data_IF_157981398751
#
_entry.id   IF_157981398751
#
_cell.length_a   1.000
_cell.length_b   1.000
_cell.length_c   1.000
_cell.angle_alpha   90.00
_cell.angle_beta   90.00
_cell.angle_gamma   90.00
#
_symmetry.space_group_name_H-M   'P 1'
#
loop_
_entity.id
_entity.type
_entity.pdbx_description
1 polymer ?
#
# COMPACT_ATOMS: atom_id res chain seq x y z
N UNK A 1 -14.34 -3.84 4.31
CA UNK A 1 -14.14 -5.14 3.29
C UNK A 1 -12.87 -4.31 2.06
N UNK A 2 -12.25 -5.49 1.56
CA UNK A 2 -11.22 -5.37 0.57
C UNK A 2 -11.34 -4.73 -0.44
N UNK A 3 -10.86 -3.75 -0.93
CA UNK A 3 -10.52 -2.97 -2.03
C UNK A 3 -9.38 -3.63 -3.36
N UNK A 4 -9.77 -4.36 -3.90
CA UNK A 4 -9.15 -5.06 -5.15
C UNK A 4 -8.55 -3.69 -5.90
N UNK A 5 -7.08 -4.08 -6.77
CA UNK A 5 -6.45 -2.98 -8.03
C UNK A 5 -6.82 -3.93 -8.82
N UNK A 6 -6.68 -3.26 -9.71
CA UNK A 6 -6.65 -4.16 -11.57
C UNK A 6 -5.60 -4.54 -12.18
N UNK A 7 -4.57 -4.88 -11.77
CA UNK A 7 -3.19 -5.01 -12.03
C UNK A 7 -3.07 -5.58 -13.85
N UNK A 8 -3.55 -6.01 -14.28
CA UNK A 8 -3.98 -6.36 -15.78
C UNK A 8 -3.33 -5.65 -16.80
N UNK A 9 -2.96 -4.73 -16.51
CA UNK A 9 -2.18 -3.54 -17.12
C UNK A 9 -0.25 -3.13 -16.85
N UNK A 10 -0.25 -4.44 -15.71
CA UNK A 10 1.07 -4.00 -15.66
C UNK A 10 2.38 -5.15 -16.49
N UNK A 11 1.76 -5.93 -17.38
CA UNK A 11 2.50 -6.40 -18.35
C UNK A 11 3.16 -5.76 -19.35
N UNK A 12 2.61 -4.64 -19.57
CA UNK A 12 3.27 -3.27 -20.85
C UNK A 12 3.91 -2.22 -20.20
N UNK A 13 5.36 -2.55 -18.90
CA UNK A 13 6.25 -1.84 -19.17
C UNK A 13 6.91 -1.51 -20.37
N UNK A 14 7.20 -0.68 -20.57
CA UNK A 14 7.84 -0.63 -22.03
C UNK A 14 9.55 -0.41 -21.33
N UNK A 15 10.09 -1.52 -22.49
CA UNK A 15 11.53 -1.53 -22.10
C UNK A 15 12.67 -0.91 -22.31
N UNK A 16 13.29 0.62 -21.83
CA UNK A 16 13.92 1.71 -22.44
C UNK A 16 15.67 1.23 -22.54
N UNK A 17 16.33 1.82 -23.36
CA UNK A 17 17.45 1.51 -24.13
C UNK A 17 18.61 1.51 -22.98
N UNK A 18 19.29 0.91 -22.73
CA UNK A 18 20.90 0.57 -21.77
C UNK A 18 21.57 2.42 -22.59
N UNK A 19 21.62 2.68 -21.69
CA UNK A 19 23.05 4.13 -22.08
C UNK A 19 24.18 3.49 -20.93
N UNK A 20 25.33 3.83 -21.67
CA UNK A 20 26.91 3.63 -21.43
C UNK A 20 27.07 4.19 -20.02
N UNK A 21 28.07 3.84 -19.43
CA UNK A 21 28.84 4.33 -18.58
C UNK A 21 29.56 5.82 -18.63
N UNK A 22 29.63 6.24 -17.44
CA UNK A 22 31.17 7.32 -17.23
C UNK A 22 31.24 7.63 -15.46
N UNK A 23 32.24 7.41 -15.21
CA UNK A 23 32.70 7.17 -13.49
C UNK A 23 32.91 8.41 -13.15
N UNK A 24 32.20 9.45 -12.14
CA UNK A 24 33.39 10.08 -10.95
C UNK A 24 32.24 10.31 -9.77
N UNK A 25 33.23 9.98 -8.74
CA UNK A 25 32.47 10.49 -7.05
C UNK A 25 32.67 12.01 -7.09
N UNK A 26 31.65 12.67 -6.12
CA UNK A 26 32.04 12.96 -4.73
C UNK A 26 31.00 13.42 -3.80
N UNK A 27 31.20 13.17 -2.51
CA UNK A 27 30.59 13.15 -1.52
C UNK A 27 29.98 14.50 -1.12
N UNK A 28 28.71 14.61 -0.04
CA UNK A 28 27.64 15.50 0.51
C UNK A 28 27.11 16.05 -0.21
N UNK A 29 25.75 16.71 0.68
CA UNK A 29 25.39 15.96 2.03
C UNK A 29 23.73 16.41 1.78
N UNK A 30 22.30 15.64 2.73
CA UNK A 30 21.37 15.01 3.09
C UNK A 30 20.60 16.79 2.65
N UNK A 31 19.77 16.61 1.85
CA UNK A 31 18.67 17.77 1.45
C UNK A 31 17.02 17.25 1.51
N UNK A 32 16.31 17.97 2.08
CA UNK A 32 15.02 17.51 2.43
C UNK A 32 14.46 17.72 1.05
N UNK A 33 13.27 16.51 0.89
CA UNK A 33 13.10 16.08 -0.92
C UNK A 33 11.51 17.66 -0.62
N UNK A 34 10.62 17.45 -1.67
CA UNK A 34 9.63 17.86 -1.96
C UNK A 34 8.27 17.63 -1.49
N UNK A 35 7.36 18.38 -1.00
CA UNK A 35 6.30 17.36 -0.32
C UNK A 35 5.09 17.64 -1.26
N UNK A 36 5.47 17.12 -2.82
CA UNK A 36 3.92 17.30 -3.70
C UNK A 36 3.69 16.02 -4.37
N UNK A 37 2.76 15.39 -4.22
CA UNK A 37 1.46 14.37 -5.12
C UNK A 37 2.07 14.39 -6.57
N UNK A 38 2.82 13.62 -7.54
CA UNK A 38 3.06 13.72 -8.72
C UNK A 38 1.89 13.20 -9.66
N UNK A 39 1.21 13.80 -10.50
CA UNK A 39 0.52 13.12 -11.36
C UNK A 39 0.63 13.21 -12.49
N UNK A 40 1.16 12.49 -13.55
CA UNK A 40 1.94 12.47 -14.80
C UNK A 40 0.71 11.52 -16.16
N UNK A 41 0.50 12.12 -17.55
CA UNK A 41 -0.12 11.06 -17.76
C UNK A 41 0.77 10.21 -18.77
N UNK A 42 0.93 8.82 -19.04
CA UNK A 42 1.37 8.31 -19.71
C UNK A 42 0.58 7.38 -20.66
N UNK A 43 0.96 7.38 -22.18
CA UNK A 43 -0.20 6.40 -22.44
C UNK A 43 -1.66 6.32 -22.19
N UNK A 44 -2.54 7.49 -22.10
CA UNK A 44 -3.38 7.36 -21.98
C UNK A 44 -4.53 6.98 -21.15
N UNK A 45 -3.68 6.58 -19.41
CA UNK A 45 -3.52 6.44 -18.35
C UNK A 45 -2.72 7.39 -17.53
N UNK A 46 -3.09 7.38 -15.77
CA UNK A 46 -3.60 8.63 -15.00
C UNK A 46 -2.49 7.47 -13.91
N UNK A 47 -1.21 8.23 -13.66
CA UNK A 47 -0.26 7.38 -12.79
C UNK A 47 -0.76 8.15 -11.54
N UNK A 48 -0.93 7.78 -9.94
CA UNK A 48 -1.25 8.51 -8.89
C UNK A 48 -0.44 7.61 -8.15
N UNK A 49 1.17 8.42 -7.91
CA UNK A 49 1.77 8.31 -6.67
C UNK A 49 1.36 9.02 -5.88
N UNK A 50 1.10 8.51 -4.48
CA UNK A 50 0.81 9.16 -3.37
C UNK A 50 1.59 8.94 -2.39
N UNK A 51 2.37 9.91 -2.00
CA UNK A 51 3.47 9.49 -1.05
C UNK A 51 3.13 9.10 0.70
N UNK A 52 1.70 9.00 0.60
CA UNK A 52 1.30 8.58 1.89
C UNK A 52 0.52 7.50 1.59
N UNK A 53 0.55 6.92 0.52
CA UNK A 53 -0.36 5.48 -0.07
C UNK A 53 0.09 4.95 -1.05
N UNK A 54 0.80 3.86 -0.47
CA UNK A 54 1.61 2.92 -2.10
C UNK A 54 1.00 2.65 -2.30
N UNK A 55 0.01 2.68 -3.51
CA UNK A 55 -0.68 1.91 -4.18
C UNK A 55 -0.81 2.29 -6.04
N UNK A 56 -0.46 1.95 -6.53
CA UNK A 56 -0.52 2.33 -7.94
C UNK A 56 -2.03 2.17 -8.57
N UNK A 57 -2.91 3.55 -8.67
CA UNK A 57 -3.85 2.76 -9.32
C UNK A 57 -3.96 3.81 -10.85
N UNK A 58 -4.07 2.83 -11.76
CA UNK A 58 -3.73 2.97 -13.32
C UNK A 58 -5.30 2.86 -13.32
N UNK A 59 -5.80 4.22 -13.75
CA UNK A 59 -7.34 4.40 -13.97
C UNK A 59 -7.16 4.91 -15.60
N UNK A 60 -8.03 3.73 -16.30
CA UNK A 60 -8.71 4.20 -17.47
C UNK A 60 -9.11 5.46 -17.52
N UNK A 61 -8.55 6.16 -18.13
CA UNK A 61 -8.83 7.29 -18.80
C UNK A 61 -10.09 7.59 -19.54
N UNK A 62 -11.34 8.40 -19.09
CA UNK A 62 -12.11 8.22 -20.16
C UNK A 62 -12.04 8.84 -21.24
N UNK A 63 -12.62 8.20 -22.56
CA UNK A 63 -12.35 8.26 -23.84
C UNK A 63 -12.17 9.36 -24.33
N UNK A 64 -11.45 10.11 -25.33
CA UNK A 64 -11.35 11.47 -26.02
C UNK A 64 -10.50 11.25 -27.44
N UNK A 65 -11.54 11.35 -28.46
CA UNK A 65 -10.83 10.50 -29.53
C UNK A 65 -11.07 9.79 -30.32
N UNK A 66 -12.67 10.11 -30.50
CA UNK A 66 -14.03 9.39 -31.44
C UNK A 66 -13.62 10.22 -32.72
N UNK A 67 -13.23 9.79 -34.23
CA UNK A 67 -13.39 10.72 -35.37
C UNK A 67 -15.02 11.11 -35.42
N UNK A 68 -14.95 12.02 -36.05
CA UNK A 68 -16.34 13.19 -36.06
C UNK A 68 -16.77 12.18 -37.61
N UNK A 69 -18.16 11.50 -36.99
CA UNK A 69 -19.19 11.17 -37.87
C UNK A 69 -20.35 10.94 -37.61
N UNK A 70 -20.87 11.93 -37.86
CA UNK A 70 -22.14 12.45 -38.04
C UNK A 70 -23.21 11.32 -38.64
N UNK A 71 -23.77 10.12 -38.44
CA UNK A 71 -25.11 10.43 -38.69
C UNK A 71 -26.01 9.42 -37.77
N UNK A 72 -27.58 9.85 -37.97
CA UNK A 72 -28.61 9.96 -37.06
C UNK A 72 -28.88 8.26 -36.79
N UNK A 73 -29.23 8.26 -35.74
CA UNK A 73 -30.30 7.41 -34.89
C UNK A 73 -29.52 6.05 -34.77
N UNK A 74 -30.20 5.64 -33.12
CA UNK A 74 -30.68 4.81 -32.75
C UNK A 74 -30.63 4.66 -31.24
N UNK A 75 -31.91 4.13 -30.31
CA UNK A 75 -31.95 3.64 -29.03
C UNK A 75 -30.65 3.19 -27.58
N UNK A 76 -31.16 3.64 -26.99
CA UNK A 76 -30.27 3.72 -25.74
C UNK A 76 -30.78 2.07 -25.30
N UNK A 77 -29.46 1.34 -25.23
CA UNK A 77 -30.03 -0.06 -24.70
C UNK A 77 -28.91 -0.39 -23.15
N UNK A 78 -29.78 -0.83 -22.10
CA UNK A 78 -29.67 -0.70 -20.62
C UNK A 78 -28.25 -1.73 -20.78
N UNK A 79 -27.44 -1.39 -19.90
CA UNK A 79 -26.25 -2.56 -19.78
C UNK A 79 -26.99 -2.74 -18.44
N UNK A 80 -27.49 -4.07 -18.40
CA UNK A 80 -27.99 -4.80 -16.83
C UNK A 80 -26.90 -5.79 -16.98
N UNK A 81 -26.12 -5.57 -15.82
CA UNK A 81 -25.48 -6.96 -15.34
C UNK A 81 -26.06 -8.06 -15.23
N UNK A 82 -26.17 -8.94 -15.79
CA UNK A 82 -27.01 -10.26 -15.42
C UNK A 82 -26.16 -11.16 -14.43
N UNK A 83 -26.09 -11.21 -13.17
CA UNK A 83 -26.00 -12.05 -12.31
C UNK A 83 -26.49 -13.47 -12.24
N UNK A 84 -25.80 -14.73 -12.75
CA UNK A 84 -26.04 -15.92 -13.60
C UNK A 84 -24.89 -16.63 -13.48
N UNK A 85 -24.41 -17.43 -12.31
CA UNK A 85 -25.21 -18.70 -11.35
C UNK A 85 -23.93 -19.35 -10.59
N UNK A 86 -24.48 -20.39 -9.78
CA UNK A 86 -23.85 -21.07 -9.31
C UNK A 86 -22.40 -22.05 -9.29
N UNK A 87 -21.61 -21.71 -9.15
CA UNK A 87 -20.44 -23.01 -9.07
C UNK A 87 -19.33 -22.41 -8.38
N UNK A 88 -19.41 -23.55 -7.36
CA UNK A 88 -18.21 -23.64 -5.92
C UNK A 88 -16.95 -23.73 -6.42
N UNK A 89 -16.60 -22.52 -7.15
CA UNK A 89 -15.24 -22.04 -7.77
C UNK A 89 -14.26 -22.73 -6.13
N UNK A 90 -13.80 -23.31 -6.37
CA UNK A 90 -12.08 -23.63 -5.44
C UNK A 90 -11.74 -22.41 -4.32
N UNK A 91 -11.99 -22.50 -3.54
CA UNK A 91 -11.71 -20.80 -2.90
C UNK A 91 -10.22 -20.93 -3.09
N UNK A 92 -9.62 -20.21 -4.33
CA UNK A 92 -7.64 -20.33 -4.26
C UNK A 92 -7.24 -19.89 -2.23
N UNK A 93 -6.86 -20.81 -2.03
CA UNK A 93 -6.74 -20.92 -0.67
C UNK A 93 -5.31 -19.66 -0.48
N UNK A 94 -4.58 -19.17 0.32
CA UNK A 94 -3.35 -18.71 0.37
C UNK A 94 -2.56 -19.73 0.85
N UNK A 95 -1.76 -20.14 0.75
CA UNK A 95 -0.63 -20.90 1.29
C UNK A 95 0.22 -20.78 2.27
N UNK A 96 -0.12 -21.89 3.49
CA UNK A 96 0.88 -22.09 4.73
C UNK A 96 1.85 -21.56 4.72
N UNK A 97 2.48 -20.19 5.47
CA UNK A 97 3.90 -20.02 5.30
C UNK A 97 4.50 -19.46 4.09
N UNK A 98 3.22 -18.61 3.31
CA UNK A 98 3.77 -17.66 1.67
C UNK A 98 3.75 -16.22 2.38
N UNK A 99 3.22 -15.78 3.06
CA UNK A 99 3.17 -14.57 3.24
C UNK A 99 4.31 -13.41 4.55
N UNK A 100 5.00 -12.74 4.01
CA UNK A 100 5.99 -12.03 4.96
C UNK A 100 5.38 -10.56 5.46
N UNK A 101 5.19 -10.25 7.04
CA UNK A 101 4.30 -9.17 7.05
C UNK A 101 5.19 -8.21 7.87
N UNK A 102 5.30 -7.36 7.14
CA UNK A 102 5.95 -5.71 7.39
C UNK A 102 4.94 -4.99 8.50
N UNK A 103 5.10 -4.98 10.01
CA UNK A 103 4.74 -4.61 10.71
C UNK A 103 5.24 -2.78 11.04
N UNK A 104 4.78 -2.07 11.25
CA UNK A 104 5.45 -0.82 11.05
C UNK A 104 5.20 0.22 12.36
N UNK A 105 6.05 -0.13 13.03
CA UNK A 105 5.93 0.37 14.51
C UNK A 105 7.39 1.62 14.96
N UNK A 106 7.44 2.25 14.08
CA UNK A 106 8.61 3.51 13.85
C UNK A 106 8.15 4.59 14.06
N UNK A 107 6.62 5.00 13.89
CA UNK A 107 5.81 6.11 13.72
C UNK A 107 6.34 7.05 15.66
N UNK A 108 6.72 8.01 15.29
CA UNK A 108 7.01 8.68 16.36
C UNK A 108 6.15 9.54 17.12
N UNK A 109 4.47 9.08 16.91
CA UNK A 109 3.81 9.88 17.58
C UNK A 109 3.29 11.86 17.71
N UNK A 110 3.95 11.98 16.98
CA UNK A 110 4.24 13.48 17.00
C UNK A 110 2.74 14.51 17.49
N UNK A 111 1.14 13.97 16.86
CA UNK A 111 0.26 14.21 17.09
C UNK A 111 -0.46 13.69 18.41
N UNK A 112 0.31 13.21 19.17
CA UNK A 112 -0.60 12.70 20.62
C UNK A 112 0.12 13.51 21.96
N UNK A 113 1.16 14.50 21.32
CA UNK A 113 1.50 14.70 23.02
C UNK A 113 2.13 13.77 24.18
N UNK A 114 2.22 12.83 23.69
CA UNK A 114 2.33 11.53 24.70
C UNK A 114 4.39 11.75 24.83
N UNK A 115 4.56 11.60 26.22
CA UNK A 115 6.36 10.75 26.35
C UNK A 115 6.85 9.34 25.69
N UNK A 116 5.80 8.56 25.31
CA UNK A 116 5.62 7.81 24.95
C UNK A 116 5.26 7.72 23.02
N UNK A 117 5.83 6.92 21.78
CA UNK A 117 4.89 6.47 20.71
C UNK A 117 4.16 6.29 21.10
N UNK A 118 2.80 6.28 20.61
CA UNK A 118 1.48 5.60 20.74
C UNK A 118 1.30 4.18 20.39
N UNK A 119 2.09 3.28 19.99
CA UNK A 119 1.85 2.51 19.24
C UNK A 119 2.69 1.43 20.78
N UNK A 120 3.11 1.72 21.51
CA UNK A 120 3.68 1.71 22.44
C UNK A 120 3.10 1.77 23.98
N UNK A 121 2.05 2.57 24.25
CA UNK A 121 1.11 2.74 25.18
C UNK A 121 0.39 1.36 25.63
N UNK A 122 -0.12 1.36 26.66
CA UNK A 122 -0.26 0.41 27.09
C UNK A 122 -2.46 0.22 26.97
N UNK A 123 -2.99 -0.54 25.95
CA UNK A 123 -4.05 -0.85 26.36
C UNK A 123 -4.60 -1.90 27.10
N UNK A 124 -5.12 -1.95 28.03
CA UNK A 124 -5.73 -3.16 28.72
C UNK A 124 -4.63 -3.79 29.31
N UNK A 125 -3.54 -3.04 29.63
CA UNK A 125 -2.26 -3.53 30.08
C UNK A 125 -1.09 -4.33 28.78
N UNK A 126 -1.53 -3.99 28.00
CA UNK A 126 -0.97 -4.46 26.67
C UNK A 126 -0.46 -3.39 25.86
N UNK A 127 0.72 -3.16 25.22
CA UNK A 127 1.41 -2.45 24.00
C UNK A 127 0.15 -2.31 23.03
N UNK A 128 0.01 -1.58 22.71
CA UNK A 128 -1.20 -1.20 20.92
C UNK A 128 -0.50 -2.48 19.81
N UNK A 129 0.77 -1.92 20.07
CA UNK A 129 1.66 -2.70 18.94
C UNK A 129 1.62 -4.01 18.84
N UNK A 130 1.39 -4.89 19.82
CA UNK A 130 1.17 -6.44 20.22
C UNK A 130 0.24 -6.95 19.79
N UNK A 131 -1.03 -5.76 19.80
CA UNK A 131 -2.24 -6.79 19.32
C UNK A 131 -2.40 -7.00 18.25
N UNK A 132 -1.38 -6.35 16.75
CA UNK A 132 -1.38 -6.62 15.58
C UNK A 132 -0.42 -7.54 15.37
N UNK A 133 0.85 -7.51 16.38
CA UNK A 133 1.66 -8.97 16.32
C UNK A 133 0.83 -10.02 16.80
N UNK A 134 0.35 -10.16 17.62
CA UNK A 134 -0.49 -11.57 18.26
C UNK A 134 -1.43 -11.52 17.09
N UNK A 135 -1.98 -10.91 16.28
CA UNK A 135 -2.76 -11.60 15.77
C UNK A 135 -2.14 -11.94 14.33
N UNK A 136 -1.16 -11.52 13.62
CA UNK A 136 -0.43 -11.91 12.75
C UNK A 136 0.38 -13.12 12.98
N UNK A 137 0.76 -12.77 14.59
CA UNK A 137 1.78 -14.56 14.79
C UNK A 137 0.67 -15.91 15.05
N UNK A 138 -0.53 -15.69 14.76
CA UNK A 138 -1.32 -17.22 14.74
C UNK A 138 -1.71 -17.17 13.83
N UNK A 139 -1.84 -16.74 12.59
CA UNK A 139 -1.99 -16.89 11.64
C UNK A 139 -0.91 -17.98 10.47
N UNK A 140 -1.86 -19.06 10.06
CA UNK A 140 -1.09 -20.11 9.28
C UNK A 140 -0.60 -19.61 8.15
N UNK A 141 -0.96 -18.77 7.22
CA UNK A 141 -0.36 -17.95 6.28
C UNK A 141 1.06 -17.27 6.24
N UNK A 142 1.12 -16.94 7.64
CA UNK A 142 2.09 -15.83 7.84
C UNK A 142 3.22 -16.79 8.27
N UNK A 143 4.69 -16.47 7.21
CA UNK A 143 5.80 -16.96 7.20
C UNK A 143 6.40 -16.15 8.95
N UNK A 144 6.69 -15.35 8.64
CA UNK A 144 7.08 -14.16 9.32
C UNK A 144 6.68 -12.85 9.63
N UNK A 145 7.07 -12.27 10.70
CA UNK A 145 6.92 -10.99 10.82
C UNK A 145 8.29 -9.88 10.81
N UNK A 146 8.76 -9.20 10.01
CA UNK A 146 9.31 -7.84 9.88
C UNK A 146 8.64 -7.12 10.91
N UNK A 147 9.31 -6.38 11.93
CA UNK A 147 8.95 -5.45 12.63
C UNK A 147 9.85 -4.37 12.32
N UNK A 148 8.89 -3.22 12.06
CA UNK A 148 9.92 -1.72 11.37
C UNK A 148 10.10 -0.99 12.96
N UNK A 149 10.98 -1.25 14.04
CA UNK A 149 10.90 -0.02 15.05
C UNK A 149 11.99 0.11 15.16
N UNK A 150 12.68 1.63 15.87
CA UNK A 150 13.25 1.73 16.64
C UNK A 150 14.09 0.90 17.61
N UNK A 151 15.38 0.56 17.43
CA UNK A 151 15.96 -0.21 18.16
C UNK A 151 15.59 -0.09 19.92
N UNK A 152 15.47 0.99 20.58
CA UNK A 152 14.86 1.13 21.54
C UNK A 152 13.35 0.58 22.23
N UNK A 153 12.71 -0.26 21.42
CA UNK A 153 11.24 -0.48 21.43
C UNK A 153 11.64 -2.12 20.99
N UNK A 154 12.85 -2.67 20.50
CA UNK A 154 12.89 -4.23 20.16
C UNK A 154 12.88 -5.08 21.15
N UNK A 155 13.17 -5.02 22.51
CA UNK A 155 12.98 -5.65 23.50
C UNK A 155 11.06 -6.07 23.83
N UNK A 156 10.20 -4.63 23.53
CA UNK A 156 8.72 -5.45 23.72
C UNK A 156 8.35 -6.46 22.76
N UNK A 157 8.95 -6.61 21.53
CA UNK A 157 8.61 -7.42 20.48
C UNK A 157 9.75 -9.15 20.91
N UNK A 158 10.84 -8.80 21.68
CA UNK A 158 12.19 -10.32 21.65
C UNK A 158 11.28 -11.10 22.78
N UNK A 159 10.45 -10.21 23.58
CA UNK A 159 9.71 -10.28 24.99
C UNK A 159 8.50 -11.31 24.54
N UNK A 160 7.85 -11.00 23.59
CA UNK A 160 6.62 -11.05 23.74
C UNK A 160 6.61 -12.51 22.09
N UNK A 161 8.07 -12.53 21.68
CA UNK A 161 8.01 -13.87 20.80
C UNK A 161 8.49 -15.10 21.44
N UNK A 162 8.93 -15.19 22.56
CA UNK A 162 9.00 -16.36 23.57
C UNK A 162 7.94 -17.22 23.25
N UNK A 163 7.19 -16.99 23.36
CA UNK A 163 5.48 -18.35 22.96
C UNK A 163 5.38 -17.86 21.80
N UNK A 164 6.02 -17.31 20.51
CA UNK A 164 5.29 -17.87 18.94
C UNK A 164 6.20 -18.23 18.61
N UNK A 165 5.75 -19.27 17.10
CA UNK A 165 6.26 -20.03 16.37
C UNK A 165 6.61 -19.16 14.76
N UNK A 166 6.18 -18.16 14.79
CA UNK A 166 6.35 -17.23 13.79
C UNK A 166 8.19 -16.49 14.04
N UNK A 167 8.53 -16.66 12.80
CA UNK A 167 9.88 -16.00 12.48
C UNK A 167 9.70 -14.41 12.59
N UNK A 168 10.72 -13.64 13.29
CA UNK A 168 10.68 -12.53 13.53
C UNK A 168 12.18 -12.02 13.05
N UNK A 169 12.23 -10.75 12.38
CA UNK A 169 12.77 -10.19 11.90
C UNK A 169 12.67 -8.23 12.28
N UNK A 170 13.65 -7.68 12.57
CA UNK A 170 13.85 -6.24 12.41
C UNK A 170 14.34 -5.66 11.59
N UNK A 171 13.73 -3.97 11.38
CA UNK A 171 14.21 -3.15 10.01
C UNK A 171 14.32 -1.95 11.17
N UNK A 172 15.06 -0.87 10.34
CA UNK A 172 14.99 0.61 11.08
C UNK A 172 14.08 1.37 10.36
N UNK A 173 13.41 2.28 11.47
CA UNK A 173 12.12 3.09 10.82
C UNK A 173 12.88 3.92 9.85
N UNK A 174 12.22 4.71 8.92
CA UNK A 174 12.83 5.76 7.75
C UNK A 174 12.72 6.65 8.20
N UNK A 175 12.46 8.01 7.12
CA UNK A 175 12.30 9.35 8.20
C UNK A 175 10.83 9.33 7.42
N UNK A 176 10.21 8.71 6.60
CA UNK A 176 8.59 8.76 6.64
C UNK A 176 8.44 7.94 6.41
N UNK A 177 7.03 7.20 6.49
CA UNK A 177 6.14 6.07 6.41
C UNK A 177 6.21 4.58 4.87
N UNK A 178 6.50 5.59 4.17
CA UNK A 178 7.20 4.97 2.84
C UNK A 178 8.56 4.14 3.00
N UNK A 179 9.72 5.04 3.82
CA UNK A 179 11.23 4.47 3.84
C UNK A 179 11.25 3.80 4.97
N UNK A 180 10.06 3.82 5.70
CA UNK A 180 9.89 2.23 6.66
C UNK A 180 9.43 0.75 6.32
N UNK A 181 8.52 1.43 5.56
CA UNK A 181 8.01 0.31 4.81
C UNK A 181 9.01 -0.44 3.63
N UNK A 182 9.79 0.53 3.12
CA UNK A 182 10.84 -0.16 2.13
C UNK A 182 11.92 -0.67 2.89
N UNK A 183 12.59 -0.72 3.80
CA UNK A 183 13.47 -0.82 4.98
C UNK A 183 12.88 -2.84 5.31
N UNK A 184 11.48 -2.50 5.74
CA UNK A 184 11.11 -3.54 6.05
C UNK A 184 10.73 -4.28 4.87
N UNK A 185 10.49 -4.24 3.44
CA UNK A 185 10.20 -4.86 2.59
C UNK A 185 11.65 -5.57 2.31
N UNK A 186 12.94 -5.04 2.08
CA UNK A 186 13.43 -5.68 1.89
C UNK A 186 14.56 -6.22 2.90
N UNK A 187 13.66 -6.47 4.35
CA UNK A 187 13.99 -8.01 4.81
C UNK A 187 13.13 -8.99 5.11
N UNK A 188 12.43 -8.84 3.82
CA UNK A 188 11.63 -10.03 3.62
C UNK A 188 11.96 -11.38 2.81
N UNK A 189 11.90 -12.41 3.19
CA UNK A 189 12.27 -13.78 3.07
C UNK A 189 11.61 -13.78 1.18
N UNK A 190 12.65 -13.71 0.56
CA UNK A 190 12.54 -13.53 -1.11
C UNK A 190 11.51 -14.87 -1.79
N UNK A 191 11.16 -15.82 -0.57
CA UNK A 191 9.68 -17.12 -1.27
C UNK A 191 8.86 -16.79 -0.87
N UNK A 192 8.77 -15.61 -0.04
CA UNK A 192 6.88 -15.61 0.28
C UNK A 192 6.30 -14.96 -1.27
N UNK A 193 5.36 -15.30 -1.50
CA UNK A 193 4.27 -15.27 -2.67
C UNK A 193 3.46 -13.62 -2.32
N UNK A 194 2.97 -12.85 -0.81
CA UNK A 194 2.58 -12.14 -0.38
C UNK A 194 3.22 -11.42 0.32
N UNK A 195 3.69 -10.08 0.43
CA UNK A 195 4.00 -9.04 1.07
C UNK A 195 2.29 -8.17 2.48
N UNK A 196 2.38 -8.15 3.56
CA UNK A 196 1.46 -7.90 4.11
C UNK A 196 1.85 -6.37 5.19
N UNK A 197 1.59 -5.54 4.67
CA UNK A 197 2.17 -3.77 5.29
C UNK A 197 0.89 -3.85 6.31
N UNK A 198 1.27 -3.52 7.40
CA UNK A 198 0.06 -3.33 8.44
C UNK A 198 0.85 -2.04 9.65
N UNK A 199 -0.19 -0.65 9.62
CA UNK A 199 0.22 0.05 11.10
C UNK A 199 0.26 -0.36 12.37
N UNK A 200 1.19 -1.07 13.25
CA UNK A 200 0.86 -1.47 14.75
C UNK A 200 -0.15 -0.78 15.75
N UNK A 201 -0.09 0.58 15.17
CA UNK A 201 -1.01 1.50 16.29
C UNK A 201 -2.62 1.13 15.58
N UNK A 202 -3.11 0.17 14.67
CA UNK A 202 -4.20 -0.32 14.47
C UNK A 202 -4.80 -1.54 15.04
N UNK A 203 -5.07 -1.59 16.14
CA UNK A 203 -4.84 -3.05 16.87
C UNK A 203 -5.95 -3.91 16.81
N UNK A 204 -7.38 -3.48 15.92
CA UNK A 204 -8.27 -4.06 16.07
C UNK A 204 -8.41 -4.32 14.57
N UNK A 205 -7.77 -5.20 14.07
CA UNK A 205 -7.65 -6.23 12.83
C UNK A 205 -8.15 -7.28 13.25
N UNK A 206 -8.95 -7.93 12.82
CA UNK A 206 -9.30 -9.40 13.07
C UNK A 206 -8.46 -10.26 12.07
N UNK A 207 -8.38 -11.54 12.42
CA UNK A 207 -7.84 -12.73 11.51
C UNK A 207 -8.98 -12.94 9.96
N UNK A 208 -10.02 -12.55 9.86
CA UNK A 208 -10.89 -13.02 9.06
C UNK A 208 -10.61 -11.82 7.94
N UNK A 209 -10.88 -10.46 8.24
CA UNK A 209 -10.58 -9.29 7.73
C UNK A 209 -9.29 -10.02 6.44
N UNK A 210 -7.89 -9.71 7.80
CA UNK A 210 -6.85 -10.25 7.14
C UNK A 210 -6.71 -11.65 5.87
N UNK A 211 -7.28 -12.68 6.25
CA UNK A 211 -7.21 -13.87 5.42
C UNK A 211 -8.27 -13.19 4.53
N UNK A 212 -9.06 -12.31 4.46
CA UNK A 212 -10.37 -11.74 3.13
C UNK A 212 -8.80 -11.20 2.12
N UNK A 213 -8.25 -9.97 2.42
CA UNK A 213 -7.24 -9.10 2.14
C UNK A 213 -6.60 -9.86 1.11
N UNK A 214 -5.67 -10.64 2.08
CA UNK A 214 -4.61 -11.89 1.28
C UNK A 214 -5.05 -12.83 0.53
N UNK A 215 -6.20 -13.47 0.27
CA UNK A 215 -7.55 -13.72 -0.67
C UNK A 215 -7.26 -12.73 -2.09
N UNK A 216 -7.65 -11.54 -1.91
CA UNK A 216 -8.18 -10.47 -2.60
C UNK A 216 -6.90 -10.47 -3.34
N UNK A 217 -5.74 -10.01 -2.72
CA UNK A 217 -3.98 -9.88 -3.07
C UNK A 217 -3.72 -11.02 -4.28
N UNK A 218 -3.77 -12.50 -3.58
CA UNK A 218 -3.73 -13.22 -4.13
C UNK A 218 -4.51 -13.28 -5.78
N UNK A 219 -5.55 -13.30 -6.05
CA UNK A 219 -6.14 -13.27 -7.03
C UNK A 219 -5.51 -12.18 -8.06
N UNK A 220 -5.87 -10.86 -7.51
CA UNK A 220 -5.37 -9.74 -8.03
C UNK A 220 -4.15 -9.18 -8.18
N UNK A 221 -3.28 -9.35 -7.90
CA UNK A 221 -2.03 -9.40 -7.21
C UNK A 221 -1.57 -7.93 -6.27
N UNK A 222 -2.67 -7.19 -6.12
CA UNK A 222 -3.08 -6.35 -4.72
C UNK A 222 -4.05 -6.03 -4.21
N UNK A 223 -4.32 -6.18 -3.16
CA UNK A 223 -5.10 -5.34 -2.00
C UNK A 223 -5.20 -4.81 -0.99
N UNK A 224 -6.32 -3.72 -0.83
CA UNK A 224 -6.19 -3.22 0.99
C UNK A 224 -7.93 -3.29 1.62
N UNK A 225 -7.54 -3.22 2.83
CA UNK A 225 -8.70 -2.91 3.65
C UNK A 225 -9.26 -1.35 3.61
N UNK A 226 -10.54 -1.34 3.17
CA UNK A 226 -11.40 -0.32 3.19
C UNK A 226 -12.70 -0.28 4.07
N UNK A 227 -13.30 0.79 4.26
CA UNK A 227 -14.21 1.32 4.72
C UNK A 227 -14.91 2.24 4.01
N UNK A 228 -16.30 2.15 3.08
CA UNK A 228 -16.70 3.33 2.71
C UNK A 228 -16.79 4.11 3.76
N UNK A 229 -16.82 5.52 2.77
CA UNK A 229 -16.72 7.00 3.14
C UNK A 229 -18.28 7.29 4.30
N UNK A 230 -18.55 7.40 5.31
CA UNK A 230 -19.61 8.03 6.11
C UNK A 230 -20.01 9.57 6.12
N UNK A 231 -18.51 10.18 6.19
CA UNK A 231 -18.07 11.72 6.38
C UNK A 231 -19.07 12.10 4.82
N UNK A 232 -19.84 13.92 4.82
CA UNK A 232 -19.94 14.38 3.77
C UNK A 232 -18.69 14.81 3.57
N UNK A 233 -18.02 14.38 2.04
CA UNK A 233 -16.61 15.34 1.26
C UNK A 233 -17.03 16.04 0.55
N UNK A 234 -16.27 17.60 0.78
CA UNK A 234 -16.26 18.49 -0.17
C UNK A 234 -14.87 18.65 -0.84
N UNK A 235 -14.78 18.86 -2.22
CA UNK A 235 -13.68 19.37 -2.89
C UNK A 235 -13.74 20.99 -2.61
N UNK A 236 -12.44 21.36 -1.98
CA UNK A 236 -12.20 22.51 -1.94
C UNK A 236 -11.28 23.46 -2.99
N UNK A 237 -10.94 24.63 -3.36
CA UNK A 237 -10.24 25.10 -4.34
C UNK A 237 -8.93 26.03 -2.96
N UNK A 238 -7.91 26.73 -4.03
CA UNK A 238 -6.84 27.04 -2.94
C UNK A 238 -7.53 28.06 -2.01
N UNK A 239 -8.41 28.67 -2.30
CA UNK A 239 -9.03 29.83 -0.96
C UNK A 239 -9.77 29.00 -0.11
N UNK A 240 -9.89 28.04 -0.09
CA UNK A 240 -10.78 26.69 0.82
C UNK A 240 -12.13 27.28 0.77
N UNK A 241 -12.74 27.74 -0.44
CA UNK A 241 -13.83 27.90 -0.90
C UNK A 241 -14.72 26.33 -1.45
N UNK A 242 -15.46 26.05 -0.94
CA UNK A 242 -16.07 24.83 -1.31
C UNK A 242 -16.52 25.01 -2.71
N UNK A 243 -16.07 23.89 -3.61
CA UNK A 243 -16.55 23.45 -5.17
C UNK A 243 -17.36 22.69 -5.27
N UNK A 244 -17.28 21.81 -5.18
CA UNK A 244 -18.69 20.36 -5.11
C UNK A 244 -18.44 19.33 -3.77
N UNK A 245 -19.44 18.97 -3.69
CA UNK A 245 -19.56 17.79 -3.13
C UNK A 245 -19.22 16.59 -3.46
N UNK A 246 -18.36 15.96 -3.16
CA UNK A 246 -18.08 14.48 -3.92
C UNK A 246 -19.21 13.30 -3.45
N UNK A 247 -19.59 12.56 -4.57
CA UNK A 247 -20.60 11.64 -4.23
C UNK A 247 -19.37 10.36 -3.17
N UNK A 248 -19.99 10.49 -2.57
CA UNK A 248 -19.61 9.73 -0.75
C UNK A 248 -19.57 7.89 -1.22
N UNK A 249 -20.41 7.73 -2.30
CA UNK A 249 -21.27 6.23 -2.61
C UNK A 249 -20.02 5.98 -3.69
N UNK A 250 -19.16 6.40 -3.87
CA UNK A 250 -17.94 5.65 -4.82
C UNK A 250 -16.97 6.23 -3.92
N UNK A 251 -16.97 6.67 -3.03
CA UNK A 251 -15.31 7.12 -1.85
C UNK A 251 -15.61 5.58 -0.80
N UNK A 252 -13.92 5.45 -0.28
CA UNK A 252 -13.70 4.85 0.15
C UNK A 252 -12.23 5.24 1.35
N UNK A 253 -12.52 5.34 2.27
CA UNK A 253 -11.28 5.39 3.32
C UNK A 253 -10.14 4.17 3.14
N UNK A 254 -9.21 4.35 2.76
CA UNK A 254 -8.27 3.24 2.57
C UNK A 254 -7.41 2.82 4.28
N UNK A 255 -7.32 1.76 4.60
CA UNK A 255 -7.38 1.01 5.81
C UNK A 255 -5.57 0.34 5.41
N UNK A 256 -5.57 -0.21 6.88
CA UNK A 256 -4.57 -1.36 6.67
C UNK A 256 -5.12 -2.92 7.53
N UNK A 257 -4.36 -3.88 6.90
CA UNK A 257 -3.44 -4.29 6.20
C UNK A 257 -3.74 -3.93 4.17
N UNK A 258 -2.68 -3.85 3.92
CA UNK A 258 -2.17 -3.69 2.40
C UNK A 258 -1.18 -4.67 2.24
N UNK A 259 -2.34 -5.32 0.96
CA UNK A 259 -1.49 -6.91 0.74
C UNK A 259 -1.08 -6.51 -0.60
N UNK A 260 0.28 -7.49 -1.09
CA UNK A 260 0.44 -6.97 -2.62
C UNK A 260 1.84 -8.14 -3.03
N UNK A 261 1.88 -8.69 -4.02
CA UNK A 261 2.58 -9.70 -4.79
C UNK A 261 4.42 -9.41 -4.78
N UNK A 262 4.84 -9.46 -4.15
CA UNK A 262 6.72 -8.86 -3.82
C UNK A 262 7.35 -7.87 -5.15
N UNK A 263 6.99 -9.07 -6.56
CA UNK A 263 7.44 -8.45 -7.49
C UNK A 263 6.81 -7.37 -8.14
N UNK A 264 5.41 -6.95 -7.83
CA UNK A 264 4.96 -5.90 -7.98
C UNK A 264 4.90 -4.52 -7.09
N UNK A 265 5.40 -5.18 -5.75
CA UNK A 265 5.78 -4.38 -4.75
C UNK A 265 7.37 -3.70 -5.25
N UNK A 266 8.60 -4.48 -5.30
CA UNK A 266 9.26 -4.37 -6.51
C UNK A 266 9.56 -3.06 -6.98
N UNK A 267 8.80 -3.40 -8.19
CA UNK A 267 8.52 -2.55 -9.19
C UNK A 267 7.53 -1.56 -9.41
N UNK A 268 7.40 -1.29 -8.18
CA UNK A 268 6.36 -0.30 -7.69
C UNK A 268 7.26 0.78 -6.68
N UNK A 269 8.59 0.14 -6.16
CA UNK A 269 9.58 1.24 -5.19
C UNK A 269 10.61 1.32 -6.85
N UNK A 270 11.45 0.64 -7.48
CA UNK A 270 12.22 0.71 -8.42
C UNK A 270 11.23 2.37 -9.15
N UNK A 271 10.42 2.54 -9.50
CA UNK A 271 9.63 2.98 -10.45
C UNK A 271 9.22 4.93 -9.70
N UNK A 272 9.28 4.54 -8.56
CA UNK A 272 9.30 5.94 -7.53
C UNK A 272 10.97 6.12 -7.70
N UNK A 273 11.88 5.73 -7.09
CA UNK A 273 13.07 5.79 -6.68
C UNK A 273 14.06 6.47 -8.42
N UNK A 274 13.55 5.64 -9.46
CA UNK A 274 13.51 6.32 -10.74
C UNK A 274 13.11 7.65 -11.45
N UNK A 275 12.07 7.91 -10.57
CA UNK A 275 10.94 9.14 -10.98
C UNK A 275 11.81 10.35 -9.55
N UNK A 276 12.37 10.20 -8.60
CA UNK A 276 12.38 10.85 -7.21
C UNK A 276 14.12 11.70 -7.70
N UNK A 277 14.50 10.23 -8.82
CA UNK A 277 15.84 10.70 -9.25
C UNK A 277 15.97 11.57 -10.20
N UNK A 278 15.18 11.44 -11.38
CA UNK A 278 15.11 12.34 -12.40
C UNK A 278 14.50 13.44 -12.00
N UNK A 279 13.49 13.22 -11.07
CA UNK A 279 13.41 14.70 -10.87
C UNK A 279 14.85 15.97 -9.75
N UNK A 280 15.51 15.35 -9.09
CA UNK A 280 16.94 15.55 -8.58
C UNK A 280 17.70 16.32 -10.10
N UNK A 281 17.71 15.14 -10.82
CA UNK A 281 18.57 15.48 -11.82
C UNK A 281 18.05 16.41 -13.17
N UNK A 282 16.49 17.24 -12.81
CA UNK A 282 16.32 17.89 -14.00
C UNK A 282 16.32 19.30 -12.54
N UNK A 283 17.32 19.31 -11.53
CA UNK A 283 17.21 20.63 -11.14
C UNK A 283 17.86 20.57 -10.47
N UNK A 284 18.90 19.70 -10.77
CA UNK A 284 20.55 19.94 -10.70
C UNK A 284 21.03 20.65 -11.96
#
# INVERSE_FOLDING_TARGET
MALRFDISLSHRLPSLPSSSKSNSSPLFPSIPMPSRSVRRRIQGKTLLVCEKVFLFCLFPTSASGVEIGFNRGWKCSRISCIVQGEGTAAREVVKEKSVSVVLLAGGKGKRMGASMPKQYLPLLGQPIALYSFFTFSQMSEVKEIVVVCDPSYRDVFEDASKDIRVGIKFALPGKERQDSVFNGFQEIDGSSELVCVHDSARPLITPKDVTKVMQDAWTNGAAVLGVPVKATIKEADNDSFVVKTLDRKTLWEMQTPQVIKPDLFRAGFELVNRYTNLVLMHIS
#
